data_IF_175354212220
#
_entry.id   IF_175354212220
#
_cell.length_a   1.000
_cell.length_b   1.000
_cell.length_c   1.000
_cell.angle_alpha   90.00
_cell.angle_beta   90.00
_cell.angle_gamma   90.00
#
_symmetry.space_group_name_H-M   'P 1'
#
loop_
_entity.id
_entity.type
_entity.pdbx_description
1 polymer ?
#
# COMPACT_ATOMS: atom_id res chain seq x y z
N UNK A 1 18.74 15.99 17.78
CA UNK A 1 19.42 15.89 19.60
C UNK A 1 19.64 17.52 19.56
N UNK A 2 19.03 17.48 21.20
CA UNK A 2 19.84 18.95 21.52
C UNK A 2 21.05 18.95 22.49
N UNK A 3 22.27 19.91 22.09
CA UNK A 3 23.38 19.81 23.00
C UNK A 3 22.95 19.90 24.21
N UNK A 4 22.15 20.87 24.38
CA UNK A 4 21.69 21.09 26.33
C UNK A 4 21.05 19.60 26.87
N UNK A 5 20.79 18.42 26.15
CA UNK A 5 19.90 16.98 26.35
C UNK A 5 20.37 16.27 25.54
N UNK A 6 21.75 15.90 25.55
CA UNK A 6 22.15 14.90 24.38
C UNK A 6 21.75 13.71 24.71
N UNK A 7 20.54 13.13 26.05
CA UNK A 7 20.03 11.88 26.43
C UNK A 7 18.09 11.77 25.40
N UNK A 8 18.09 13.18 25.10
CA UNK A 8 16.75 12.88 24.23
C UNK A 8 16.53 13.32 22.98
N UNK A 9 16.48 12.42 22.30
CA UNK A 9 15.86 12.17 20.90
C UNK A 9 14.80 12.78 20.33
N UNK A 10 14.33 13.67 19.28
CA UNK A 10 13.03 14.13 19.41
C UNK A 10 12.88 13.73 17.49
N UNK A 11 11.58 13.65 17.75
CA UNK A 11 10.99 13.42 16.08
C UNK A 11 9.50 13.94 15.90
N UNK A 12 9.57 14.32 14.70
CA UNK A 12 8.65 14.82 14.22
C UNK A 12 7.79 14.72 12.73
N UNK A 13 6.95 13.97 12.52
CA UNK A 13 5.69 13.79 11.78
C UNK A 13 5.54 14.81 10.83
N UNK A 14 5.76 15.43 9.83
CA UNK A 14 5.30 15.87 9.11
C UNK A 14 5.39 16.11 7.47
N UNK A 15 4.32 14.92 6.76
CA UNK A 15 4.38 14.39 5.64
C UNK A 15 4.88 13.36 5.55
N UNK A 16 6.14 13.63 5.68
CA UNK A 16 6.99 12.39 5.51
C UNK A 16 6.90 10.82 6.68
N UNK A 17 6.72 9.95 6.83
CA UNK A 17 6.55 8.81 7.47
C UNK A 17 8.00 8.69 8.42
N UNK A 18 7.00 8.58 9.76
CA UNK A 18 8.21 8.70 11.12
C UNK A 18 7.14 7.59 12.09
N UNK A 19 8.25 6.01 11.98
CA UNK A 19 8.04 5.58 13.36
C UNK A 19 9.01 5.53 14.20
N UNK A 20 8.37 5.05 15.39
CA UNK A 20 8.95 4.90 17.20
C UNK A 20 9.25 3.17 17.07
N UNK A 21 10.14 2.98 17.40
CA UNK A 21 10.17 1.37 17.88
C UNK A 21 11.02 1.51 19.65
N UNK A 22 10.35 0.73 20.17
CA UNK A 22 10.61 0.78 21.54
C UNK A 22 11.13 -0.49 21.93
N UNK A 23 12.01 -0.41 22.25
CA UNK A 23 13.15 -1.99 22.45
C UNK A 23 12.84 -1.71 24.15
N UNK A 24 13.91 -2.52 24.89
CA UNK A 24 14.27 -2.80 26.59
C UNK A 24 15.81 -1.91 26.72
N UNK A 25 15.35 -0.88 27.18
CA UNK A 25 15.95 0.65 28.22
C UNK A 25 16.67 1.09 26.58
N UNK A 26 16.18 1.03 25.50
CA UNK A 26 16.50 1.58 24.40
C UNK A 26 14.94 2.13 23.52
N UNK A 27 15.77 3.17 22.83
CA UNK A 27 13.93 3.62 22.13
C UNK A 27 14.50 4.05 20.53
N UNK A 28 14.62 3.98 19.32
CA UNK A 28 14.83 3.90 18.12
C UNK A 28 13.14 4.87 17.38
N UNK A 29 13.88 5.37 16.30
CA UNK A 29 13.37 6.26 15.37
C UNK A 29 13.66 5.79 14.14
N UNK A 30 12.79 5.83 13.05
CA UNK A 30 12.71 5.94 11.68
C UNK A 30 11.64 6.30 10.53
N UNK A 31 12.24 5.95 9.90
CA UNK A 31 11.39 6.26 8.58
C UNK A 31 10.28 5.17 8.54
N UNK A 32 10.76 3.67 8.49
CA UNK A 32 10.16 2.74 8.41
C UNK A 32 10.43 1.83 9.14
N UNK A 33 9.15 0.86 9.96
CA UNK A 33 9.37 -0.13 10.28
C UNK A 33 10.49 -1.03 10.33
N UNK A 34 10.69 -1.53 8.40
CA UNK A 34 11.60 -2.30 8.32
C UNK A 34 12.81 -2.17 8.83
N UNK A 35 13.42 -0.92 8.89
CA UNK A 35 14.55 -0.41 9.48
C UNK A 35 14.81 -0.80 11.24
N UNK A 36 13.83 -1.02 11.78
CA UNK A 36 13.72 -1.41 13.42
C UNK A 36 13.39 -2.70 13.61
N UNK A 37 12.62 -3.42 12.47
CA UNK A 37 12.26 -4.63 12.94
C UNK A 37 13.27 -6.07 13.41
N UNK A 38 14.46 -6.00 13.15
CA UNK A 38 15.80 -6.62 13.36
C UNK A 38 15.81 -5.90 15.08
N UNK A 39 15.85 -5.25 15.59
CA UNK A 39 15.68 -4.80 17.32
C UNK A 39 14.68 -4.34 17.96
N UNK A 40 13.49 -4.82 17.48
CA UNK A 40 12.36 -4.66 18.10
C UNK A 40 10.89 -5.05 17.69
N UNK A 41 10.17 -5.40 18.03
CA UNK A 41 8.60 -5.93 17.54
C UNK A 41 7.35 -4.89 17.71
N UNK A 42 8.11 -3.53 18.69
CA UNK A 42 6.63 -3.16 19.13
C UNK A 42 7.05 -1.23 18.71
N UNK A 43 5.80 -0.54 17.77
CA UNK A 43 6.24 0.01 17.12
C UNK A 43 5.01 1.22 17.26
N UNK A 44 5.21 2.55 17.31
CA UNK A 44 4.22 3.69 17.29
C UNK A 44 4.54 4.73 16.08
N UNK A 45 3.51 4.46 15.45
CA UNK A 45 2.99 4.93 14.41
C UNK A 45 2.78 6.49 14.73
N UNK A 46 3.31 8.23 14.14
CA UNK A 46 3.04 9.37 14.48
C UNK A 46 1.87 9.23 13.29
N UNK A 47 1.34 10.41 13.53
CA UNK A 47 0.54 10.73 12.81
C UNK A 47 1.31 12.11 12.35
N UNK A 48 0.59 13.13 11.38
CA UNK A 48 0.70 14.04 11.11
C UNK A 48 0.93 15.48 11.99
N UNK A 49 1.75 15.93 12.31
CA UNK A 49 1.87 17.00 13.11
C UNK A 49 2.48 16.56 14.84
N UNK A 50 2.16 15.54 14.93
CA UNK A 50 2.72 15.02 16.02
C UNK A 50 4.90 14.59 16.34
N UNK A 51 4.80 14.59 17.43
CA UNK A 51 5.79 15.07 18.15
C UNK A 51 6.48 13.84 18.39
N UNK A 52 7.55 12.90 18.69
CA UNK A 52 7.75 12.19 19.56
C UNK A 52 8.87 12.43 20.60
N UNK A 53 9.16 12.67 21.82
CA UNK A 53 10.25 12.71 22.50
C UNK A 53 10.91 11.49 23.03
N UNK A 54 11.97 10.83 22.93
CA UNK A 54 12.66 9.43 23.05
C UNK A 54 14.03 9.55 24.24
N UNK A 55 13.45 8.61 25.46
CA UNK A 55 14.99 8.48 25.80
C UNK A 55 15.38 6.83 25.88
N UNK A 56 15.70 6.45 26.62
CA UNK A 56 16.10 5.09 27.06
C UNK A 56 14.78 4.53 27.70
N UNK A 57 14.43 5.10 28.61
CA UNK A 57 13.26 4.56 29.20
C UNK A 57 12.13 4.95 28.76
N UNK A 58 11.70 6.04 28.06
CA UNK A 58 10.24 6.96 28.06
C UNK A 58 9.96 7.22 26.43
N UNK A 59 9.24 6.95 25.83
CA UNK A 59 8.60 7.35 24.33
C UNK A 59 7.26 8.32 25.41
N UNK A 60 6.98 9.68 24.36
CA UNK A 60 6.14 10.66 24.73
C UNK A 60 5.85 11.24 23.45
N UNK A 61 4.55 11.04 23.20
CA UNK A 61 3.62 11.26 21.73
C UNK A 61 3.24 12.97 22.53
N UNK A 62 3.50 13.69 21.57
CA UNK A 62 2.57 15.21 21.81
C UNK A 62 2.47 15.81 20.17
N UNK A 63 1.12 16.75 20.23
CA UNK A 63 1.12 17.16 19.03
C UNK A 63 1.22 18.87 18.96
N UNK A 64 1.06 19.13 17.75
CA UNK A 64 1.62 20.82 18.01
C UNK A 64 0.95 22.15 18.81
N UNK A 65 0.21 21.22 19.83
CA UNK A 65 0.20 22.14 20.90
C UNK A 65 0.55 21.89 22.35
N UNK A 66 1.55 21.30 22.13
CA UNK A 66 2.42 21.07 23.35
C UNK A 66 1.46 19.52 24.05
N UNK A 67 0.44 19.14 23.76
CA UNK A 67 -0.31 18.23 24.52
C UNK A 67 -0.26 16.73 24.25
N UNK A 68 0.25 15.71 25.59
CA UNK A 68 0.58 14.42 25.10
C UNK A 68 -0.60 13.80 24.68
N UNK A 69 -0.68 13.00 23.86
CA UNK A 69 -1.00 12.04 22.87
C UNK A 69 -1.00 10.79 22.91
N UNK A 70 -2.37 10.22 23.41
CA UNK A 70 -2.17 8.69 24.07
C UNK A 70 -1.70 7.71 22.45
N UNK A 71 -0.50 7.32 21.95
CA UNK A 71 0.00 6.70 21.12
C UNK A 71 -0.55 5.39 20.90
N UNK A 72 -1.12 4.56 20.26
CA UNK A 72 -1.43 3.41 20.23
C UNK A 72 0.31 2.54 20.23
N UNK A 73 0.99 1.86 20.49
CA UNK A 73 1.64 0.27 20.31
C UNK A 73 1.53 -0.50 19.65
N UNK A 74 1.80 -0.14 18.46
CA UNK A 74 1.51 -1.66 17.84
C UNK A 74 2.43 -3.03 17.94
N UNK A 75 2.19 -4.05 17.42
CA UNK A 75 3.30 -5.38 17.78
C UNK A 75 3.34 -5.95 16.65
N UNK A 76 4.60 -6.20 15.85
CA UNK A 76 4.68 -6.60 14.51
C UNK A 76 5.44 -7.77 14.60
N UNK A 77 5.21 -8.58 13.56
CA UNK A 77 6.03 -10.05 13.67
C UNK A 77 6.94 -9.85 12.67
N UNK A 78 8.19 -9.83 13.78
CA UNK A 78 9.56 -9.71 13.80
C UNK A 78 9.95 -10.76 12.23
N UNK A 79 9.49 -11.82 12.29
CA UNK A 79 9.72 -12.63 11.39
C UNK A 79 9.49 -12.53 9.93
N UNK A 80 8.36 -11.85 9.78
CA UNK A 80 7.82 -11.00 8.39
C UNK A 80 8.81 -9.96 7.81
N UNK A 81 9.94 -9.78 8.22
CA UNK A 81 10.95 -8.84 7.92
C UNK A 81 12.55 -9.61 8.00
N UNK A 82 12.38 -10.74 8.29
CA UNK A 82 13.58 -10.73 8.10
C UNK A 82 14.39 -11.07 7.14
N UNK A 83 15.32 -11.06 6.97
CA UNK A 83 16.65 -10.09 5.92
C UNK A 83 17.19 -11.28 5.58
N UNK A 84 17.55 -12.38 5.34
CA UNK A 84 18.06 -13.27 4.66
C UNK A 84 18.05 -13.63 3.40
N UNK A 85 19.72 -13.17 2.83
CA UNK A 85 20.20 -13.31 1.37
C UNK A 85 19.69 -14.87 0.67
N UNK A 86 19.26 -15.64 1.79
CA UNK A 86 18.77 -16.91 0.82
C UNK A 86 19.84 -17.63 -0.10
N UNK A 87 21.50 -17.61 0.15
CA UNK A 87 22.42 -17.88 -0.65
C UNK A 87 22.51 -16.81 -1.84
N UNK A 88 21.46 -16.01 -2.17
CA UNK A 88 22.06 -15.27 -3.52
C UNK A 88 22.75 -14.22 -2.88
N UNK A 89 23.74 -13.25 -4.04
CA UNK A 89 24.85 -12.41 -3.66
C UNK A 89 24.08 -10.99 -3.47
N UNK A 90 22.89 -10.51 -4.13
CA UNK A 90 22.00 -9.46 -3.71
C UNK A 90 20.82 -9.95 -3.45
N UNK A 91 19.88 -8.97 -2.90
CA UNK A 91 18.82 -9.07 -2.54
C UNK A 91 17.72 -8.74 -3.85
N UNK A 92 18.15 -7.73 -4.83
CA UNK A 92 17.46 -8.12 -6.08
C UNK A 92 17.76 -9.46 -6.75
N UNK A 93 18.67 -10.05 -6.78
CA UNK A 93 18.66 -11.59 -7.55
C UNK A 93 17.79 -12.22 -6.86
N UNK A 94 17.76 -12.37 -5.34
CA UNK A 94 16.58 -13.39 -4.47
C UNK A 94 15.44 -12.86 -5.10
N UNK A 95 15.13 -11.65 -4.87
CA UNK A 95 13.80 -10.59 -5.31
C UNK A 95 13.14 -11.22 -6.65
N UNK A 96 13.82 -11.79 -7.23
CA UNK A 96 13.84 -12.36 -8.87
C UNK A 96 13.65 -13.17 -8.72
N UNK A 97 13.77 -14.41 -7.98
CA UNK A 97 13.67 -15.62 -7.91
C UNK A 97 12.67 -15.97 -7.17
N UNK A 98 12.04 -15.23 -6.09
CA UNK A 98 11.09 -15.54 -5.36
C UNK A 98 9.57 -14.88 -6.05
N UNK A 99 9.70 -14.45 -7.18
CA UNK A 99 8.78 -13.39 -7.98
C UNK A 99 7.38 -14.91 -8.37
N UNK A 100 7.73 -16.49 -8.87
CA UNK A 100 6.42 -16.98 -8.91
C UNK A 100 5.92 -17.17 -7.60
N UNK A 101 6.60 -17.27 -6.37
CA UNK A 101 6.20 -17.71 -5.35
C UNK A 101 5.33 -16.39 -4.80
N UNK A 102 5.83 -15.10 -4.55
CA UNK A 102 4.36 -13.70 -4.78
C UNK A 102 3.82 -13.59 -5.15
N UNK A 103 3.92 -14.32 -6.78
CA UNK A 103 2.45 -13.68 -7.55
C UNK A 103 1.55 -15.24 -6.68
N UNK A 104 2.21 -16.30 -6.53
CA UNK A 104 1.43 -17.67 -5.86
C UNK A 104 0.34 -16.69 -4.52
N UNK A 105 1.29 -16.23 -3.80
CA UNK A 105 0.35 -15.82 -2.41
C UNK A 105 -0.15 -14.33 -2.58
N UNK A 106 0.16 -13.66 -3.91
CA UNK A 106 -0.99 -12.81 -4.05
C UNK A 106 -2.25 -13.23 -4.64
N UNK A 107 -2.56 -14.53 -5.02
CA UNK A 107 -3.57 -14.51 -5.66
C UNK A 107 -4.54 -16.03 -4.77
N UNK A 108 -3.80 -16.67 -3.80
CA UNK A 108 -4.11 -17.79 -3.08
C UNK A 108 -4.97 -17.64 -1.89
N UNK A 109 -6.01 -18.21 -2.18
CA UNK A 109 -7.36 -17.61 -1.35
C UNK A 109 -8.08 -16.67 -1.85
N UNK A 110 -8.12 -15.77 -2.74
CA UNK A 110 -8.55 -14.99 -3.91
C UNK A 110 -9.30 -15.57 -5.11
N UNK A 111 -8.97 -16.55 -5.37
CA UNK A 111 -9.26 -16.65 -6.83
C UNK A 111 -9.59 -18.23 -6.99
N UNK A 112 -11.17 -18.69 -7.40
CA UNK A 112 -11.53 -19.70 -7.73
C UNK A 112 -11.98 -20.12 -9.10
N UNK A 113 -11.92 -21.71 -8.89
CA UNK A 113 -11.63 -22.13 -10.61
C UNK A 113 -12.37 -21.35 -11.95
N UNK A 114 -13.02 -20.23 -11.43
CA UNK A 114 -14.29 -19.26 -11.91
C UNK A 114 -14.12 -17.74 -12.26
N UNK A 115 -13.95 -17.34 -11.30
CA UNK A 115 -13.86 -16.01 -11.05
C UNK A 115 -12.79 -15.74 -9.46
N UNK A 116 -12.82 -14.50 -9.56
CA UNK A 116 -12.06 -13.79 -8.43
C UNK A 116 -13.04 -13.96 -6.92
N UNK A 117 -13.10 -14.77 -5.98
CA UNK A 117 -13.86 -14.71 -4.70
C UNK A 117 -13.90 -13.12 -4.59
N UNK A 118 -15.36 -13.37 -3.70
CA UNK A 118 -16.10 -12.33 -3.07
C UNK A 118 -15.41 -11.74 -1.90
N UNK A 119 -15.52 -10.70 -1.80
CA UNK A 119 -15.33 -9.91 -0.59
C UNK A 119 -13.45 -9.79 -0.25
N UNK A 120 -12.93 -10.11 -1.33
CA UNK A 120 -10.98 -9.98 -1.13
C UNK A 120 -10.71 -8.55 -1.10
N UNK A 121 -11.85 -7.57 -1.51
CA UNK A 121 -11.19 -6.00 -1.46
C UNK A 121 -12.18 -5.84 -0.31
N UNK A 122 -12.34 -6.74 0.99
CA UNK A 122 -13.83 -5.77 1.89
C UNK A 122 -14.70 -6.17 1.55
N UNK A 123 -15.57 -6.02 2.89
CA UNK A 123 -16.98 -6.42 3.01
C UNK A 123 -17.44 -4.78 2.17
N UNK A 124 -18.58 -5.36 1.42
CA UNK A 124 -19.32 -4.24 0.88
C UNK A 124 -18.87 -3.38 -0.35
N UNK A 125 -17.83 -3.66 -0.98
CA UNK A 125 -16.66 -3.56 -1.58
C UNK A 125 -17.37 -3.58 -3.45
N UNK A 126 -17.83 -4.53 -3.23
CA UNK A 126 -18.77 -4.86 -4.86
C UNK A 126 -19.29 -4.34 -4.91
N UNK A 127 -20.39 -4.15 -3.83
CA UNK A 127 -21.67 -3.39 -3.83
C UNK A 127 -21.69 -1.34 -4.03
N UNK A 128 -20.39 -1.39 -3.40
CA UNK A 128 -19.98 0.21 -3.75
C UNK A 128 -19.84 0.62 -5.39
N UNK A 129 -19.10 -0.32 -5.78
CA UNK A 129 -18.34 -0.37 -7.35
C UNK A 129 -19.35 -0.74 -8.53
N UNK A 130 -20.66 -1.01 -8.46
CA UNK A 130 -21.65 -1.47 -8.88
C UNK A 130 -21.83 -0.50 -10.49
N UNK A 131 -21.94 0.98 -9.53
CA UNK A 131 -21.73 2.47 -10.40
C UNK A 131 -21.04 2.86 -11.22
N UNK A 132 -20.16 2.45 -10.72
CA UNK A 132 -18.86 3.22 -11.21
C UNK A 132 -18.41 3.03 -12.66
N UNK A 133 -18.57 4.27 -13.13
CA UNK A 133 -17.88 4.66 -14.77
C UNK A 133 -16.51 5.05 -14.97
N UNK A 134 -15.90 5.40 -13.77
CA UNK A 134 -14.56 5.73 -14.01
C UNK A 134 -13.70 5.29 -13.08
N UNK A 135 -12.34 5.27 -13.30
CA UNK A 135 -11.50 4.83 -12.65
C UNK A 135 -10.42 5.64 -12.91
N UNK A 136 -9.40 6.17 -11.53
CA UNK A 136 -8.46 7.04 -11.57
C UNK A 136 -7.75 6.18 -10.80
N UNK A 137 -6.16 5.96 -11.62
CA UNK A 137 -5.33 5.48 -10.71
C UNK A 137 -3.99 6.46 -10.71
N UNK A 138 -3.44 6.21 -9.09
CA UNK A 138 -2.44 7.04 -9.07
C UNK A 138 -1.35 6.49 -8.44
N UNK A 139 -0.25 6.78 -7.98
CA UNK A 139 1.32 5.80 -8.13
C UNK A 139 2.48 6.67 -8.64
N UNK A 140 3.63 5.73 -8.29
CA UNK A 140 4.95 6.60 -8.83
C UNK A 140 5.69 5.19 -9.16
N UNK A 141 6.80 5.38 -9.65
CA UNK A 141 7.95 4.68 -10.50
C UNK A 141 7.17 3.44 -10.49
N UNK A 142 7.70 2.10 -11.02
CA UNK A 142 7.04 0.89 -11.35
C UNK A 142 5.83 0.75 -11.06
N UNK A 143 5.02 1.02 -9.76
CA UNK A 143 3.67 1.15 -9.65
C UNK A 143 2.81 1.99 -10.61
N UNK A 144 3.18 2.90 -10.73
CA UNK A 144 2.50 3.78 -12.05
C UNK A 144 2.93 3.01 -13.69
N UNK A 145 3.63 2.22 -13.57
CA UNK A 145 3.83 1.18 -14.83
C UNK A 145 2.62 0.40 -14.61
N UNK A 146 2.81 -0.61 -13.40
CA UNK A 146 1.51 -1.72 -13.52
C UNK A 146 0.16 -0.85 -13.30
N UNK A 147 -0.18 0.29 -13.26
CA UNK A 147 -1.46 1.14 -13.46
C UNK A 147 -1.67 1.75 -15.02
N UNK A 148 -0.48 1.88 -15.68
CA UNK A 148 -0.60 1.64 -17.17
C UNK A 148 -1.12 0.53 -17.73
N UNK A 149 -0.07 -0.61 -17.22
CA UNK A 149 -1.26 -2.09 -18.04
C UNK A 149 -2.45 -2.43 -17.71
N UNK A 150 -2.92 -1.70 -16.60
CA UNK A 150 -4.18 -1.59 -15.80
C UNK A 150 -5.59 -1.01 -16.70
N UNK A 151 -4.88 -0.01 -16.91
CA UNK A 151 -5.94 0.74 -18.07
C UNK A 151 -5.58 0.42 -19.38
N UNK A 152 -4.58 -0.51 -19.93
CA UNK A 152 -5.29 -1.26 -21.13
C UNK A 152 -6.36 -1.71 -20.67
N UNK A 153 -5.84 -2.68 -19.83
CA UNK A 153 -7.31 -3.59 -19.73
C UNK A 153 -8.66 -3.43 -19.59
N UNK A 154 -8.60 -2.35 -18.54
CA UNK A 154 -9.92 -1.67 -18.57
C UNK A 154 -10.73 -1.24 -19.76
N UNK A 155 -9.32 -0.28 -20.93
CA UNK A 155 -10.14 -0.54 -21.36
C UNK A 155 -10.79 -1.51 -22.71
N UNK A 156 -9.87 -2.52 -22.53
CA UNK A 156 -10.46 -3.45 -23.74
C UNK A 156 -11.49 -4.35 -23.37
N UNK A 157 -11.33 -4.91 -21.63
CA UNK A 157 -12.03 -5.74 -21.05
C UNK A 157 -13.57 -5.10 -20.34
N UNK A 158 -13.17 -4.09 -19.47
CA UNK A 158 -14.54 -3.29 -19.18
C UNK A 158 -15.27 -2.07 -20.00
N UNK A 159 -14.72 -1.54 -20.92
CA UNK A 159 -15.21 -0.31 -21.02
C UNK A 159 -15.01 1.12 -20.14
N UNK A 160 -14.66 0.78 -19.41
CA UNK A 160 -14.38 1.98 -18.53
C UNK A 160 -13.31 2.86 -18.60
N UNK A 161 -13.64 4.21 -18.87
CA UNK A 161 -12.98 5.30 -18.49
C UNK A 161 -12.00 5.32 -17.51
N UNK A 162 -10.67 5.03 -17.89
CA UNK A 162 -9.55 4.95 -16.85
C UNK A 162 -8.30 5.21 -17.24
N UNK A 163 -8.05 6.45 -16.09
CA UNK A 163 -6.52 7.48 -16.16
C UNK A 163 -6.09 7.09 -15.30
N UNK A 164 -4.39 7.12 -15.74
CA UNK A 164 -3.46 7.03 -14.52
C UNK A 164 -2.62 8.08 -14.71
N UNK A 165 -2.28 8.88 -13.34
CA UNK A 165 -1.68 10.11 -13.40
C UNK A 165 -0.68 9.57 -12.30
N UNK A 166 1.23 10.27 -12.51
CA UNK A 166 1.65 10.34 -11.33
C UNK A 166 1.33 11.30 -9.80
N UNK A 167 1.71 10.24 -9.27
CA UNK A 167 1.06 11.13 -7.52
C UNK A 167 2.10 12.30 -7.41
N UNK A 168 2.51 12.74 -7.92
CA UNK A 168 3.68 13.70 -7.64
C UNK A 168 2.52 14.47 -8.53
N UNK A 169 1.85 15.09 -9.33
CA UNK A 169 1.29 15.22 -10.82
C UNK A 169 -0.21 15.43 -10.19
N UNK A 170 -0.79 14.21 -9.67
CA UNK A 170 -2.51 14.57 -9.67
C UNK A 170 -2.86 15.85 -8.48
N UNK A 171 -2.13 16.02 -7.49
CA UNK A 171 -2.75 17.46 -6.52
C UNK A 171 -2.80 18.37 -7.36
N UNK A 172 -1.73 19.16 -8.57
CA UNK A 172 -2.10 20.10 -8.93
C UNK A 172 -2.92 20.07 -10.74
N UNK A 173 -3.55 19.04 -10.29
CA UNK A 173 -4.68 18.38 -11.52
C UNK A 173 -6.01 18.64 -10.80
N UNK A 174 -7.23 19.75 -11.40
CA UNK A 174 -8.51 19.84 -10.88
C UNK A 174 -8.78 18.01 -10.75
N UNK A 175 -9.39 17.82 -9.73
CA UNK A 175 -10.18 16.62 -9.19
C UNK A 175 -11.42 16.21 -10.63
N UNK A 176 -11.60 14.63 -10.91
CA UNK A 176 -12.61 14.58 -11.28
C UNK A 176 -13.39 14.89 -10.76
N UNK A 177 -14.57 15.56 -11.05
CA UNK A 177 -16.10 15.76 -9.90
C UNK A 177 -16.71 14.59 -10.55
N UNK A 178 -16.74 13.17 -10.02
CA UNK A 178 -17.71 12.28 -10.23
C UNK A 178 -18.18 11.26 -9.11
N UNK A 179 -18.95 11.09 -8.87
CA UNK A 179 -19.25 10.76 -7.72
C UNK A 179 -19.49 8.93 -8.08
N UNK A 180 -19.29 8.75 -9.43
CA UNK A 180 -18.95 7.54 -9.90
C UNK A 180 -17.73 7.05 -10.41
N UNK A 181 -16.42 7.55 -9.42
CA UNK A 181 -15.12 7.13 -9.32
C UNK A 181 -14.43 5.99 -8.68
N UNK A 182 -14.12 5.44 -9.00
CA UNK A 182 -12.74 4.20 -7.98
C UNK A 182 -11.40 5.26 -8.25
N UNK A 183 -11.27 5.47 -7.07
CA UNK A 183 -9.63 6.18 -6.57
C UNK A 183 -8.77 4.69 -6.34
N UNK A 184 -8.19 4.40 -7.16
CA UNK A 184 -7.01 3.41 -7.04
C UNK A 184 -5.43 3.80 -6.49
N UNK A 185 -5.13 3.52 -5.49
CA UNK A 185 -3.60 4.42 -5.10
C UNK A 185 -2.51 2.80 -4.91
N UNK A 186 -1.90 3.07 -5.36
CA UNK A 186 -0.61 1.35 -5.52
C UNK A 186 0.67 1.94 -5.31
N UNK A 187 1.22 1.43 -4.26
CA UNK A 187 2.27 1.66 -3.52
C UNK A 187 2.81 0.33 -2.94
N UNK A 188 3.99 -0.13 -3.52
CA UNK A 188 4.43 -0.95 -2.38
C UNK A 188 4.93 -0.56 -0.84
N UNK A 189 5.52 0.54 -0.23
CA UNK A 189 5.67 0.77 0.89
C UNK A 189 3.94 0.89 1.78
N UNK A 190 3.32 1.62 0.95
CA UNK A 190 1.75 2.85 1.13
C UNK A 190 2.26 3.62 1.89
N UNK A 191 3.88 4.19 1.89
CA UNK A 191 4.46 5.26 2.54
C UNK A 191 4.94 6.20 1.52
N UNK A 192 4.65 6.18 0.02
CA UNK A 192 4.94 7.07 -0.83
C UNK A 192 4.59 8.05 -0.88
N UNK A 193 5.18 9.30 -0.53
CA UNK A 193 4.74 10.69 0.04
C UNK A 193 4.04 11.25 -0.86
N UNK A 194 4.28 11.11 -2.20
CA UNK A 194 3.26 12.05 -3.36
C UNK A 194 2.01 11.37 -3.63
N UNK A 195 1.88 9.95 -3.79
CA UNK A 195 1.16 9.02 -3.21
C UNK A 195 0.27 9.14 -2.75
N UNK A 196 0.11 9.72 -1.01
CA UNK A 196 -0.13 9.74 0.13
C UNK A 196 -0.99 11.24 -0.02
N UNK A 197 -0.17 11.77 0.19
CA UNK A 197 -0.58 13.38 -0.75
C UNK A 197 -1.60 13.54 -1.73
N UNK A 198 -1.87 12.69 -3.21
CA UNK A 198 -2.89 12.52 -3.78
C UNK A 198 -3.94 11.97 -3.31
N UNK A 199 -3.55 11.06 -2.31
CA UNK A 199 -5.31 10.83 -1.79
C UNK A 199 -6.01 11.18 -1.14
N UNK A 200 -5.39 12.06 -0.30
CA UNK A 200 -5.49 13.16 0.91
C UNK A 200 -6.12 14.14 0.11
N UNK A 201 -5.68 14.90 -0.79
CA UNK A 201 -6.53 15.56 -2.04
C UNK A 201 -7.60 15.41 -2.46
N UNK A 202 -7.43 14.18 -3.05
CA UNK A 202 -9.16 13.83 -3.68
C UNK A 202 -9.98 13.43 -2.75
N UNK A 203 -9.45 12.63 -1.67
CA UNK A 203 -10.71 12.67 -0.27
C UNK A 203 -11.10 13.89 0.25
N UNK A 204 -9.99 15.11 -0.17
CA UNK A 204 -10.59 16.44 0.43
C UNK A 204 -11.38 17.10 -0.46
N UNK A 205 -11.03 16.85 -2.04
CA UNK A 205 -11.77 17.73 -3.07
C UNK A 205 -13.33 16.79 -3.73
N UNK A 206 -13.01 15.74 -4.04
CA UNK A 206 -14.33 14.89 -4.29
C UNK A 206 -14.61 13.51 -4.07
N UNK A 207 -13.56 13.06 -2.48
CA UNK A 207 -14.14 11.88 -1.79
C UNK A 207 -14.20 10.89 -2.65
N UNK A 208 -13.83 10.43 -3.77
CA UNK A 208 -13.89 9.40 -4.37
C UNK A 208 -13.95 8.25 -3.52
N UNK A 209 -14.73 6.92 -3.80
CA UNK A 209 -14.32 5.73 -3.18
C UNK A 209 -13.12 5.41 -3.94
N UNK A 210 -12.47 4.82 -2.35
CA UNK A 210 -11.08 4.77 -2.24
C UNK A 210 -10.57 3.65 -2.54
N UNK A 211 -9.77 3.11 -3.25
CA UNK A 211 -8.88 1.69 -3.27
C UNK A 211 -7.21 1.65 -2.59
N UNK A 212 -6.60 0.69 -1.65
CA UNK A 212 -5.27 0.95 -2.16
C UNK A 212 -4.99 -0.68 -2.21
N UNK A 213 -3.76 -1.36 -3.08
CA UNK A 213 -3.08 -1.90 -3.62
C UNK A 213 -1.60 -1.77 -2.95
N UNK A 214 -1.42 -2.24 -1.88
CA UNK A 214 0.14 -2.05 -0.85
C UNK A 214 0.12 -3.44 -1.01
N UNK A 215 1.60 -3.27 -0.47
CA UNK A 215 2.14 -5.04 0.57
C UNK A 215 2.23 -4.76 2.16
N UNK A 216 2.23 -3.35 2.47
CA UNK A 216 2.37 -3.62 3.67
C UNK A 216 1.16 -2.94 4.44
N UNK A 217 0.31 -4.05 5.40
CA UNK A 217 -1.34 -3.70 5.71
C UNK A 217 -1.58 -2.54 6.64
N UNK A 218 -0.42 -2.03 7.62
CA UNK A 218 -0.81 -0.43 8.76
C UNK A 218 -0.32 0.29 7.68
N UNK A 219 0.16 0.30 6.45
CA UNK A 219 1.07 2.09 5.86
C UNK A 219 -0.03 2.87 6.06
N UNK A 220 0.37 4.06 5.76
CA UNK A 220 -0.57 5.38 5.66
C UNK A 220 -1.74 5.57 4.75
N UNK A 221 -1.12 4.41 3.14
CA UNK A 221 -2.04 4.55 2.39
C UNK A 221 -3.17 3.86 2.69
N UNK A 222 -2.70 2.73 3.18
CA UNK A 222 -4.27 1.57 4.10
C UNK A 222 -4.48 2.39 4.64
N UNK A 223 -4.30 2.61 5.56
CA UNK A 223 -5.07 3.43 6.92
C UNK A 223 -6.19 4.70 6.31
N UNK A 224 -5.64 5.40 5.54
CA UNK A 224 -6.64 6.42 4.61
C UNK A 224 -7.32 6.28 3.44
N UNK A 225 -7.40 4.73 3.26
CA UNK A 225 -8.36 4.05 2.18
C UNK A 225 -9.28 3.63 2.38
N UNK A 226 -10.31 3.76 2.10
CA UNK A 226 -11.81 3.07 2.50
C UNK A 226 -11.22 1.57 2.23
N UNK A 227 -11.05 1.27 1.35
CA UNK A 227 -10.82 -0.48 0.68
C UNK A 227 -9.53 -0.46 0.73
N UNK A 228 -8.80 -1.91 1.09
CA UNK A 228 -7.11 -2.00 0.77
C UNK A 228 -7.14 -3.56 0.57
N UNK A 229 -6.37 -3.93 -0.77
CA UNK A 229 -5.59 -5.13 -1.38
C UNK A 229 -3.96 -5.23 -1.45
N UNK A 230 -3.82 -6.54 -0.22
CA UNK A 230 -2.47 -6.25 0.31
C UNK A 230 -2.29 -7.37 -1.10
N UNK A 231 -0.48 -7.06 -1.63
CA UNK A 231 0.03 -8.27 -2.33
C UNK A 231 0.84 -9.09 -1.81
N UNK A 232 0.49 -9.20 -0.77
CA UNK A 232 1.92 -10.19 0.09
C UNK A 232 3.01 -10.73 -0.55
N UNK A 233 3.32 -9.97 -1.56
CA UNK A 233 4.50 -10.05 -2.08
C UNK A 233 6.01 -10.02 -0.74
N UNK A 234 5.60 -10.68 0.13
CA UNK A 234 6.69 -10.42 1.46
C UNK A 234 7.61 -8.83 1.63
N UNK A 235 8.66 -9.27 1.98
CA UNK A 235 10.20 -7.59 2.23
C UNK A 235 10.66 -7.67 0.58
N UNK A 236 10.77 -6.24 0.55
CA UNK A 236 11.52 -6.03 -0.90
C UNK A 236 12.35 -4.70 -0.60
N UNK A 237 13.65 -5.62 -1.04
CA UNK A 237 14.80 -5.05 0.03
C UNK A 237 15.58 -4.06 -1.41
N UNK A 238 15.71 -4.81 -2.33
CA UNK A 238 16.48 -4.31 -3.80
C UNK A 238 15.50 -2.61 -3.79
N UNK A 239 16.55 -2.32 -4.40
CA UNK A 239 16.32 -0.66 -5.02
C UNK A 239 15.47 -0.40 -6.14
N UNK A 240 15.63 -1.50 -7.09
CA UNK A 240 14.51 -1.37 -8.33
C UNK A 240 13.75 -2.75 -7.79
N UNK A 241 12.46 -2.39 -7.96
CA UNK A 241 11.21 -3.25 -7.67
C UNK A 241 11.29 -4.38 -8.71
N UNK A 242 10.87 -5.68 -8.36
CA UNK A 242 10.76 -7.04 -8.61
C UNK A 242 9.20 -7.56 -8.32
N UNK A 243 9.41 -8.09 -7.70
CA UNK A 243 8.56 -9.02 -7.08
C UNK A 243 7.13 -8.44 -6.58
N UNK A 244 7.52 -7.08 -5.91
CA UNK A 244 5.98 -6.03 -6.20
C UNK A 244 5.41 -5.78 -6.88
N UNK A 245 6.57 -5.46 -8.33
CA UNK A 245 5.61 -4.95 -9.52
C UNK A 245 4.51 -6.22 -10.10
N UNK A 246 4.86 -7.17 -10.23
CA UNK A 246 4.07 -8.62 -10.72
C UNK A 246 2.99 -8.90 -9.22
N UNK A 247 3.37 -8.58 -8.61
CA UNK A 247 1.86 -8.88 -7.48
C UNK A 247 1.09 -7.68 -7.75
N UNK A 248 1.70 -6.42 -7.62
CA UNK A 248 0.68 -5.36 -7.78
C UNK A 248 0.01 -5.91 -9.58
N UNK A 249 0.42 -6.51 -10.52
CA UNK A 249 -0.32 -6.90 -11.47
C UNK A 249 -1.20 -8.22 -11.27
N UNK A 250 -0.76 -9.03 -10.60
CA UNK A 250 -1.92 -10.02 -9.94
C UNK A 250 -2.79 -9.40 -9.26
N UNK A 251 -3.06 -8.46 -8.58
CA UNK A 251 -4.19 -8.15 -7.59
C UNK A 251 -4.65 -7.13 -8.31
N UNK A 252 -4.17 -6.59 -9.39
CA UNK A 252 -4.85 -5.91 -10.79
C UNK A 252 -5.71 -6.63 -11.42
N UNK A 253 -5.14 -7.72 -11.76
CA UNK A 253 -6.19 -9.19 -12.36
C UNK A 253 -7.27 -9.24 -11.51
N UNK A 254 -6.77 -9.33 -10.31
CA UNK A 254 -8.43 -9.68 -9.15
C UNK A 254 -9.25 -8.22 -9.50
N UNK A 255 -8.92 -7.20 -9.53
CA UNK A 255 -9.59 -6.12 -9.80
C UNK A 255 -10.46 -6.02 -10.48
N UNK A 256 -9.33 -5.89 -12.25
CA UNK A 256 -10.11 -6.62 -13.03
C UNK A 256 -11.12 -7.72 -13.57
N UNK A 257 -11.42 -8.43 -12.57
CA UNK A 257 -11.93 -10.10 -12.87
C UNK A 257 -13.31 -9.18 -11.85
N UNK A 258 -12.77 -8.94 -10.64
CA UNK A 258 -13.94 -8.27 -9.89
C UNK A 258 -15.29 -7.51 -10.50
N UNK A 259 -14.36 -6.25 -11.10
CA UNK A 259 -15.28 -5.25 -12.06
C UNK A 259 -15.81 -6.16 -13.06
N UNK A 260 -15.06 -7.03 -14.12
CA UNK A 260 -15.75 -8.03 -15.05
C UNK A 260 -17.12 -8.38 -14.34
N UNK A 261 -16.68 -9.20 -13.35
CA UNK A 261 -18.25 -10.04 -12.92
C UNK A 261 -19.42 -8.91 -11.98
N UNK A 262 -19.12 -7.65 -11.68
CA UNK A 262 -20.22 -6.73 -11.58
C UNK A 262 -20.52 -5.98 -12.54
N UNK A 263 -19.81 -5.92 -13.11
CA UNK A 263 -20.48 -5.05 -14.20
C UNK A 263 -20.98 -5.66 -15.51
N UNK A 264 -21.36 -7.41 -15.42
CA UNK A 264 -21.49 -8.92 -16.45
C UNK A 264 -21.02 -8.33 -17.36
N UNK A 265 -19.37 -8.39 -17.61
CA UNK A 265 -18.78 -8.09 -18.75
C UNK A 265 -18.10 -9.26 -19.33
N UNK A 266 -18.14 -9.73 -20.55
CA UNK A 266 -17.11 -10.55 -21.43
C UNK A 266 -16.71 -12.13 -20.34
N UNK A 267 -18.10 -12.76 -20.75
CA UNK A 267 -17.50 -13.94 -19.76
C UNK A 267 -16.69 -14.67 -19.78
N UNK A 268 -16.59 -15.33 -21.01
CA UNK A 268 -15.61 -15.88 -21.99
C UNK A 268 -14.06 -15.50 -21.49
N UNK A 269 -13.59 -14.15 -21.76
CA UNK A 269 -12.49 -13.54 -21.52
C UNK A 269 -12.10 -13.54 -19.96
N UNK A 270 -12.92 -13.37 -19.21
CA UNK A 270 -13.29 -13.64 -17.78
C UNK A 270 -12.69 -15.15 -17.51
N UNK A 271 -13.05 -15.93 -18.24
CA UNK A 271 -12.75 -17.55 -17.79
C UNK A 271 -11.09 -17.53 -18.14
N UNK A 272 -10.74 -17.20 -19.29
CA UNK A 272 -9.35 -17.68 -19.62
C UNK A 272 -8.41 -16.53 -19.02
N UNK A 273 -9.13 -15.87 -18.50
CA UNK A 273 -8.16 -14.59 -17.53
C UNK A 273 -7.73 -15.72 -16.21
N UNK A 274 -8.67 -16.09 -15.56
CA UNK A 274 -8.88 -16.85 -14.42
C UNK A 274 -7.84 -18.20 -14.79
N UNK A 275 -8.25 -18.95 -16.07
CA UNK A 275 -7.48 -20.52 -16.24
C UNK A 275 -6.03 -19.45 -16.21
N UNK A 276 -5.53 -18.56 -16.99
CA UNK A 276 -4.40 -18.08 -17.08
C UNK A 276 -3.46 -17.76 -15.67
N UNK A 277 -4.13 -17.26 -14.98
CA UNK A 277 -3.57 -16.77 -13.61
C UNK A 277 -3.52 -17.79 -12.49
N UNK A 278 -4.39 -19.20 -12.72
CA UNK A 278 -4.24 -20.38 -12.01
C UNK A 278 -3.03 -21.23 -12.50
N UNK A 279 -2.47 -21.02 -13.44
CA UNK A 279 -1.71 -21.69 -14.32
C UNK A 279 -0.31 -21.05 -13.99
N UNK A 280 -0.53 -20.11 -13.52
CA UNK A 280 1.01 -19.12 -12.64
C UNK A 280 1.79 -19.94 -11.39
#
# INVERSE_FOLDING_TARGET
INKKDPEQLIGVRNQSPLVVGKGFQESFIASDVMALAPVTNQFVYLEDGQLAFLNKEKVTVKNLKNKTVRAKTHEVDSNAYTTDLGGHNHFMEKEIFEQPRAVKDAIEGRLTNKESQEGIFGAGFEKEIKDITNIQIVACGTSYHSARIFEYWSHKFLGINCRVDYGSEYQYQEPIKTDKTLLVTISQSGETADTLSSLKFAKKTGKPLSLAICNVANSSICRESDYALLTNAGPEIGVASTKAFVTQLACLNLLLLTLMRVHNKLPKSRAEIVKALSEL
#
